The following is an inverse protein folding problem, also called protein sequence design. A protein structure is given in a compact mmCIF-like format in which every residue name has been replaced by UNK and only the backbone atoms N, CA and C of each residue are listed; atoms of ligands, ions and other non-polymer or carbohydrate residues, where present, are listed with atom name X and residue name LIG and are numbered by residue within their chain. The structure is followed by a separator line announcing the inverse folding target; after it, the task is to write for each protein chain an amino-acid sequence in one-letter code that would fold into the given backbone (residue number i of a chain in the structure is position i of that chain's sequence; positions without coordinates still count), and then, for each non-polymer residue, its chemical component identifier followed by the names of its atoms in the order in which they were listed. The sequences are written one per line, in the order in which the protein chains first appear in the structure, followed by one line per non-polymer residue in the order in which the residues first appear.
data_IF_406106987356
#
_entry.id   IF_406106987356
#
_cell.length_a   1.000
_cell.length_b   1.000
_cell.length_c   1.000
_cell.angle_alpha   90.00
_cell.angle_beta   90.00
_cell.angle_gamma   90.00
#
_symmetry.space_group_name_H-M   'P 1'
#
loop_
_entity.id
_entity.type
_entity.pdbx_description
1 polymer ?
#
# COMPACT_ATOMS: atom_id res chain seq x y z
N UNK A 1 -56.05 15.70 16.40
CA UNK A 1 -54.95 14.93 17.24
C UNK A 1 -53.36 15.55 16.83
N UNK A 2 -52.87 16.13 17.38
CA UNK A 2 -51.50 16.71 17.11
C UNK A 2 -50.28 15.32 17.29
N UNK A 3 -49.48 15.30 16.31
CA UNK A 3 -48.77 14.31 16.54
C UNK A 3 -47.54 14.99 16.66
N UNK A 4 -46.96 14.94 18.22
CA UNK A 4 -45.63 15.62 18.83
C UNK A 4 -45.13 14.44 18.66
N UNK A 5 -43.42 14.63 18.00
CA UNK A 5 -42.75 13.97 17.38
C UNK A 5 -41.92 13.59 18.92
N UNK A 6 -41.54 12.13 18.80
CA UNK A 6 -40.59 11.76 20.06
C UNK A 6 -39.59 12.30 20.35
N UNK A 7 -39.43 13.02 21.59
CA UNK A 7 -37.61 13.57 21.59
C UNK A 7 -36.63 12.62 21.01
N UNK A 8 -35.45 13.57 20.85
CA UNK A 8 -34.26 13.14 19.48
C UNK A 8 -33.38 11.90 20.83
N UNK A 9 -33.67 10.67 20.47
CA UNK A 9 -32.62 9.60 21.26
C UNK A 9 -31.67 10.15 21.38
N UNK A 10 -31.20 10.26 22.68
CA UNK A 10 -29.15 10.58 23.51
C UNK A 10 -28.56 10.34 22.52
N UNK A 11 -27.77 11.37 22.27
CA UNK A 11 -26.39 12.02 21.16
C UNK A 11 -26.10 10.34 21.07
N UNK A 12 -25.99 9.73 20.23
CA UNK A 12 -24.46 8.86 19.33
C UNK A 12 -23.95 10.43 19.11
N UNK A 13 -22.28 9.87 19.25
CA UNK A 13 -20.98 11.18 19.54
C UNK A 13 -21.54 12.32 17.91
N UNK A 14 -21.51 13.73 18.58
CA UNK A 14 -21.45 14.44 18.16
C UNK A 14 -20.22 14.53 17.46
N UNK A 15 -20.10 14.49 16.15
CA UNK A 15 -18.61 14.63 15.69
C UNK A 15 -18.38 16.74 14.98
N UNK A 16 -17.64 17.07 15.97
CA UNK A 16 -17.54 18.21 16.32
C UNK A 16 -16.71 18.60 15.66
N UNK A 17 -16.94 19.51 14.43
CA UNK A 17 -16.29 20.17 13.80
C UNK A 17 -14.65 20.78 14.49
N UNK A 18 -13.97 20.89 13.99
CA UNK A 18 -12.26 20.90 14.51
C UNK A 18 -12.63 22.76 14.14
N UNK A 19 -12.57 23.53 15.03
CA UNK A 19 -12.07 24.78 14.42
C UNK A 19 -10.39 25.18 13.65
N UNK A 20 -10.36 24.56 12.91
CA UNK A 20 -9.50 24.74 11.43
C UNK A 20 -9.62 25.98 10.42
N UNK A 21 -8.51 26.07 10.13
CA UNK A 21 -8.23 27.15 9.27
C UNK A 21 -8.73 26.95 7.83
N UNK A 22 -7.95 27.39 6.52
CA UNK A 22 -8.42 27.21 5.42
C UNK A 22 -7.14 26.59 4.90
N UNK A 23 -6.26 26.69 5.44
CA UNK A 23 -4.93 25.73 5.45
C UNK A 23 -4.45 24.76 5.97
N UNK A 24 -5.41 24.74 7.24
CA UNK A 24 -5.15 23.63 8.21
C UNK A 24 -6.02 22.67 7.36
N UNK A 25 -7.15 23.03 6.51
CA UNK A 25 -8.32 21.98 5.58
C UNK A 25 -7.38 20.99 4.80
N UNK A 26 -6.72 22.01 4.14
CA UNK A 26 -5.87 21.93 2.63
C UNK A 26 -4.91 20.84 2.98
N UNK A 27 -4.26 21.25 4.07
CA UNK A 27 -3.22 20.27 4.80
C UNK A 27 -3.98 18.98 4.91
N UNK A 28 -5.02 18.60 5.54
CA UNK A 28 -5.99 17.77 6.01
C UNK A 28 -6.36 17.30 5.03
N UNK A 29 -6.94 17.92 3.86
CA UNK A 29 -7.47 17.35 2.56
C UNK A 29 -6.54 16.63 2.09
N UNK A 30 -5.25 17.60 1.38
CA UNK A 30 -4.49 16.61 0.74
C UNK A 30 -3.61 15.10 1.47
N UNK A 31 -3.43 14.91 2.72
CA UNK A 31 -3.10 14.35 3.43
C UNK A 31 -4.00 13.08 3.77
N UNK A 32 -5.38 13.10 3.56
CA UNK A 32 -6.85 12.37 3.90
C UNK A 32 -6.96 12.44 2.28
N UNK A 33 -6.83 12.39 1.63
CA UNK A 33 -7.45 12.58 -0.24
C UNK A 33 -7.40 10.84 -0.62
N UNK A 34 -6.29 10.58 -0.68
CA UNK A 34 -6.15 9.03 -1.34
C UNK A 34 -7.19 8.20 -0.33
N UNK A 35 -7.25 7.98 0.99
CA UNK A 35 -8.35 7.14 1.86
C UNK A 35 -9.34 7.67 1.77
N UNK A 36 -9.98 8.98 1.37
CA UNK A 36 -10.98 9.43 1.36
C UNK A 36 -12.02 8.59 -0.24
N UNK A 37 -11.17 8.89 -0.81
CA UNK A 37 -11.39 8.15 -2.15
C UNK A 37 -11.77 6.79 -2.09
N UNK A 38 -10.90 5.93 -1.19
CA UNK A 38 -10.95 4.50 -1.17
C UNK A 38 -12.17 4.21 -0.49
N UNK A 39 -12.61 5.01 0.80
CA UNK A 39 -13.75 4.74 1.51
C UNK A 39 -15.07 5.22 0.76
N UNK A 40 -14.66 6.21 -0.36
CA UNK A 40 -16.03 6.08 -1.26
C UNK A 40 -16.44 5.52 -1.93
N UNK A 41 -15.54 4.82 -2.82
CA UNK A 41 -15.29 3.44 -3.40
C UNK A 41 -15.65 2.29 -2.63
N UNK A 42 -15.57 2.44 -1.43
CA UNK A 42 -16.03 0.76 -0.86
C UNK A 42 -17.20 1.18 -0.52
N UNK A 43 -17.86 2.50 -0.67
CA UNK A 43 -18.91 3.02 -0.28
C UNK A 43 -20.25 2.25 -0.91
N UNK A 44 -19.68 3.02 -2.51
CA UNK A 44 -20.34 2.68 -3.61
C UNK A 44 -20.62 1.34 -4.48
N UNK A 45 -19.63 0.33 -4.02
CA UNK A 45 -19.62 -1.34 -4.04
C UNK A 45 -20.62 -1.76 -2.86
N UNK A 46 -20.77 -1.37 -1.80
CA UNK A 46 -21.52 -2.07 -0.99
C UNK A 46 -22.82 -1.37 -1.12
N UNK A 47 -22.90 -0.63 -1.65
CA UNK A 47 -24.57 -0.35 -2.03
C UNK A 47 -24.59 -0.84 -3.30
N UNK A 48 -23.99 -1.57 -4.76
CA UNK A 48 -24.12 -2.79 -4.99
C UNK A 48 -24.37 -3.74 -4.48
N UNK A 49 -23.62 -3.73 -3.99
CA UNK A 49 -23.80 -5.34 -2.93
C UNK A 49 -25.48 -5.28 -2.68
N UNK A 50 -25.46 -4.58 -1.83
CA UNK A 50 -26.84 -4.15 -0.83
C UNK A 50 -28.25 -4.47 -2.04
N UNK A 51 -27.85 -3.39 -3.25
CA UNK A 51 -28.74 -3.59 -3.86
C UNK A 51 -29.10 -4.77 -4.65
N UNK A 52 -28.21 -5.36 -5.40
CA UNK A 52 -28.12 -6.52 -6.23
C UNK A 52 -28.44 -7.54 -5.82
N UNK A 53 -28.00 -8.06 -4.08
CA UNK A 53 -28.31 -9.45 -3.56
C UNK A 53 -29.48 -9.06 -2.52
N UNK A 54 -29.61 -7.61 -1.72
CA UNK A 54 -29.67 -7.58 -0.27
C UNK A 54 -30.78 -7.11 -0.36
N UNK A 55 -31.31 -6.21 0.46
CA UNK A 55 -32.28 -4.41 0.08
C UNK A 55 -33.41 -4.83 -0.01
N UNK A 56 -33.82 -4.57 -1.37
CA UNK A 56 -35.41 -4.64 -2.06
C UNK A 56 -34.97 -5.90 -2.92
N UNK A 57 -34.06 -6.54 -3.17
CA UNK A 57 -34.01 -7.61 -4.31
C UNK A 57 -34.83 -8.90 -3.80
N UNK A 58 -35.03 -9.59 -4.52
CA UNK A 58 -35.73 -10.81 -4.82
C UNK A 58 -34.94 -11.74 -3.94
N UNK A 59 -35.17 -12.68 -2.66
CA UNK A 59 -34.29 -13.48 -2.15
C UNK A 59 -34.18 -15.35 -3.02
N UNK A 60 -33.57 -14.76 -4.22
CA UNK A 60 -34.13 -16.19 -4.50
C UNK A 60 -32.66 -16.95 -4.40
N UNK A 61 -32.52 -18.45 -4.34
CA UNK A 61 -31.75 -18.97 -4.47
C UNK A 61 -30.12 -18.62 -5.45
N UNK A 62 -28.96 -18.30 -4.46
CA UNK A 62 -28.15 -17.99 -5.47
C UNK A 62 -27.38 -18.97 -6.17
N UNK A 63 -26.86 -18.98 -7.21
CA UNK A 63 -26.46 -20.05 -8.18
C UNK A 63 -24.57 -19.88 -7.77
N UNK A 64 -23.89 -21.14 -7.92
CA UNK A 64 -22.21 -21.17 -7.57
C UNK A 64 -21.72 -20.25 -7.79
N UNK A 65 -21.84 -19.75 -9.65
CA UNK A 65 -20.82 -18.99 -10.27
C UNK A 65 -21.49 -17.23 -9.52
N UNK A 66 -22.70 -17.12 -8.83
CA UNK A 66 -22.99 -15.50 -8.17
C UNK A 66 -22.66 -15.58 -6.63
N UNK A 67 -22.24 -16.46 -6.07
CA UNK A 67 -21.74 -16.86 -4.87
C UNK A 67 -20.32 -17.01 -4.97
N UNK A 68 -19.52 -16.72 -6.53
CA UNK A 68 -18.17 -16.98 -6.31
C UNK A 68 -18.15 -15.52 -6.60
N UNK A 69 -18.64 -14.74 -7.28
CA UNK A 69 -18.73 -13.32 -7.64
C UNK A 69 -19.36 -12.66 -6.55
N UNK A 70 -20.09 -13.02 -5.86
CA UNK A 70 -20.47 -11.63 -4.45
C UNK A 70 -19.14 -12.54 -3.45
N UNK A 71 -18.76 -13.34 -3.26
CA UNK A 71 -17.42 -13.35 -2.36
C UNK A 71 -16.36 -12.88 -2.93
N UNK A 72 -15.87 -12.81 -3.95
CA UNK A 72 -14.68 -12.12 -4.90
C UNK A 72 -14.76 -10.28 -4.69
N UNK A 73 -16.32 -9.77 -4.44
CA UNK A 73 -16.64 -8.00 -4.54
C UNK A 73 -16.52 -7.90 -3.21
N UNK A 74 -16.98 -9.31 -2.29
CA UNK A 74 -16.61 -8.86 -0.53
C UNK A 74 -15.44 -8.52 -0.18
N UNK A 75 -14.58 -9.84 -1.14
CA UNK A 75 -12.79 -9.65 -0.57
C UNK A 75 -12.16 -7.91 -1.21
N UNK A 76 -12.95 -7.88 -2.10
CA UNK A 76 -12.02 -6.70 -2.81
C UNK A 76 -12.62 -5.52 -1.76
N UNK A 77 -14.07 -5.70 -1.51
CA UNK A 77 -14.35 -4.16 -0.40
C UNK A 77 -13.47 -4.31 0.72
N UNK A 78 -13.15 -5.54 0.84
CA UNK A 78 -12.73 -5.67 2.45
C UNK A 78 -11.08 -5.03 2.36
N UNK A 79 -10.22 -5.29 1.14
CA UNK A 79 -8.56 -5.39 0.95
C UNK A 79 -9.10 -3.89 0.73
N UNK A 80 -10.23 -2.85 0.10
CA UNK A 80 -10.06 -1.45 -0.16
C UNK A 80 -9.84 -0.90 1.44
N UNK A 81 -10.99 -1.49 2.13
CA UNK A 81 -11.29 -1.05 3.59
C UNK A 81 -9.69 -1.21 4.33
N UNK A 82 -9.01 -2.30 4.37
CA UNK A 82 -7.91 -2.53 5.40
C UNK A 82 -6.55 -1.51 5.14
N UNK A 83 -6.48 -1.25 3.50
CA UNK A 83 -5.69 -0.52 2.77
C UNK A 83 -6.13 0.90 2.95
N UNK A 84 -7.30 1.56 3.47
CA UNK A 84 -7.30 2.95 3.88
C UNK A 84 -7.02 3.20 5.24
N UNK A 85 -7.27 2.02 6.28
CA UNK A 85 -7.18 2.06 7.46
C UNK A 85 -5.80 2.06 7.29
N UNK A 86 -4.67 0.98 6.85
CA UNK A 86 -3.58 0.80 6.90
C UNK A 86 -2.65 2.69 6.58
N UNK A 87 -3.01 2.81 5.32
CA UNK A 87 -2.72 4.32 4.83
C UNK A 87 -3.00 5.20 6.08
N UNK A 88 -3.71 5.42 6.77
CA UNK A 88 -4.33 6.23 7.87
C UNK A 88 -3.79 5.88 8.99
N UNK A 89 -3.25 4.39 9.82
CA UNK A 89 -2.33 4.40 10.72
C UNK A 89 -0.98 4.77 10.49
N UNK A 90 -0.58 4.40 8.84
CA UNK A 90 1.01 5.32 8.81
C UNK A 90 0.95 6.78 8.74
N UNK A 91 -0.07 7.43 8.40
CA UNK A 91 0.28 8.82 8.33
C UNK A 91 -0.52 10.12 9.44
N UNK A 92 -0.73 8.96 10.74
CA UNK A 92 -1.03 9.52 11.97
C UNK A 92 -0.04 9.03 13.20
N UNK A 93 0.73 7.45 12.61
CA UNK A 93 1.91 7.08 13.56
C UNK A 93 1.41 6.18 14.58
N UNK A 94 0.16 5.41 13.75
CA UNK A 94 -0.64 4.20 15.18
C UNK A 94 0.20 3.04 15.03
N UNK A 95 0.78 2.85 15.84
CA UNK A 95 1.91 1.61 15.82
C UNK A 95 1.16 0.20 16.14
N UNK A 96 -0.57 0.80 16.54
CA UNK A 96 -0.41 -1.19 17.18
C UNK A 96 -1.53 -1.23 15.80
N UNK A 97 -2.00 -1.19 15.20
CA UNK A 97 -2.38 -1.13 13.79
C UNK A 97 -1.53 -2.42 13.23
N UNK A 98 -2.60 -3.50 13.10
CA UNK A 98 -1.55 -4.80 12.84
C UNK A 98 -0.87 -4.81 11.08
N UNK A 99 -1.10 -3.83 10.60
CA UNK A 99 -0.72 -3.83 9.30
C UNK A 99 0.63 -3.29 9.13
N UNK A 100 0.98 -2.15 10.33
CA UNK A 100 2.35 -1.40 9.93
C UNK A 100 3.47 -1.86 10.09
N UNK A 101 3.79 -3.19 11.31
CA UNK A 101 4.98 -3.80 11.10
C UNK A 101 5.29 -4.67 10.14
N UNK A 102 4.54 -4.89 9.54
CA UNK A 102 4.45 -5.72 8.28
C UNK A 102 5.37 -4.86 6.86
N UNK A 103 4.09 -3.90 6.95
CA UNK A 103 4.83 -3.11 5.99
C UNK A 103 5.49 -1.91 6.03
N UNK A 104 6.10 -1.70 6.84
CA UNK A 104 7.60 -1.36 7.33
C UNK A 104 8.62 -2.16 6.83
N UNK A 105 8.53 -3.14 7.47
CA UNK A 105 9.61 -4.65 7.23
C UNK A 105 9.86 -4.23 5.32
N UNK A 106 8.62 -4.48 4.81
CA UNK A 106 8.15 -4.98 3.24
C UNK A 106 8.67 -4.01 2.59
N UNK A 107 8.14 -2.60 3.09
CA UNK A 107 9.03 -1.12 2.45
C UNK A 107 10.72 -1.08 3.17
N UNK A 108 11.47 -1.45 3.66
CA UNK A 108 12.52 -1.59 3.78
C UNK A 108 13.56 -2.55 2.73
N UNK A 109 12.59 -3.87 2.85
CA UNK A 109 13.32 -4.60 1.75
C UNK A 109 13.42 -4.28 0.18
N UNK A 110 11.75 -3.81 -0.14
CA UNK A 110 11.96 -3.40 -1.27
C UNK A 110 12.55 -1.85 -1.46
N UNK A 111 13.07 -1.59 -0.75
CA UNK A 111 14.16 0.40 -1.00
C UNK A 111 15.62 -0.71 -1.08
N UNK A 112 16.09 -2.02 -0.17
CA UNK A 112 17.11 -2.55 0.04
C UNK A 112 17.35 -3.37 -1.81
N UNK A 113 16.66 -3.88 -1.90
CA UNK A 113 16.37 -4.59 -3.47
C UNK A 113 16.87 -3.50 -4.56
N UNK A 114 16.18 -2.57 -4.28
CA UNK A 114 15.99 -1.41 -5.38
C UNK A 114 17.59 -0.77 -5.53
N UNK A 115 18.02 -0.66 -4.34
CA UNK A 115 19.30 -0.43 -4.23
C UNK A 115 20.86 -1.15 -4.97
N UNK A 116 19.95 -2.67 -4.69
CA UNK A 116 21.06 -3.22 -5.07
C UNK A 116 20.74 -3.74 -6.23
N UNK A 117 19.89 -3.87 -6.81
CA UNK A 117 19.41 -3.68 -8.78
C UNK A 117 20.31 -2.03 -8.86
N UNK A 118 20.12 -0.88 -8.61
CA UNK A 118 20.49 -0.08 -9.05
C UNK A 118 22.08 -0.09 -8.82
N UNK A 119 22.66 -0.27 -8.10
CA UNK A 119 24.54 -0.19 -8.10
C UNK A 119 24.94 -1.56 -9.24
N UNK A 120 24.21 -3.19 -9.27
CA UNK A 120 24.79 -3.84 -9.88
C UNK A 120 24.23 -3.67 -11.43
N UNK A 121 23.16 -2.60 -11.68
CA UNK A 121 22.93 -2.21 -13.11
C UNK A 121 24.45 -1.12 -13.42
N UNK A 122 24.49 -0.39 -12.68
CA UNK A 122 26.25 0.58 -12.85
C UNK A 122 27.17 -0.40 -12.43
N UNK A 123 26.92 -1.46 -12.17
CA UNK A 123 28.67 -2.33 -12.08
C UNK A 123 28.23 -3.19 -13.66
N UNK A 124 27.35 -3.60 -14.26
CA UNK A 124 27.37 -4.33 -15.32
C UNK A 124 27.63 -3.35 -16.91
N UNK A 125 27.12 -1.77 -16.28
CA UNK A 125 28.01 -0.75 -17.43
C UNK A 125 29.11 -0.05 -17.31
N UNK A 126 29.83 -0.60 -16.46
CA UNK A 126 31.41 -0.33 -16.28
C UNK A 126 31.77 -1.62 -17.20
N UNK A 127 31.57 -2.98 -17.03
CA UNK A 127 31.72 -4.50 -17.98
C UNK A 127 31.64 -3.68 -19.13
N UNK A 128 30.90 -3.00 -19.51
CA UNK A 128 31.21 -2.61 -21.38
C UNK A 128 32.50 -2.18 -21.78
N UNK A 129 32.93 -0.78 -20.90
CA UNK A 129 33.93 -0.20 -21.40
C UNK A 129 34.95 -0.80 -21.21
N UNK A 130 35.32 -2.32 -20.11
CA UNK A 130 36.44 -3.00 -19.80
C UNK A 130 37.24 -3.93 -20.96
N UNK A 131 38.56 -4.07 -20.91
CA UNK A 131 38.89 -5.32 -21.72
C UNK A 131 38.75 -6.38 -21.48
N UNK A 132 38.61 -7.52 -22.54
CA UNK A 132 37.90 -8.77 -22.43
C UNK A 132 38.20 -10.10 -20.78
N UNK A 133 39.37 -9.68 -20.39
CA UNK A 133 40.34 -10.50 -18.99
C UNK A 133 39.52 -9.54 -18.05
N UNK A 134 39.55 -8.12 -17.41
CA UNK A 134 39.14 -7.73 -16.38
C UNK A 134 37.45 -7.77 -16.55
N UNK A 135 37.01 -7.57 -17.90
CA UNK A 135 35.45 -7.54 -17.85
C UNK A 135 34.99 -8.81 -17.54
N UNK A 136 35.77 -10.39 -17.58
CA UNK A 136 34.76 -11.32 -17.25
C UNK A 136 35.17 -11.76 -15.83
N UNK A 137 36.69 -11.10 -14.83
CA UNK A 137 36.78 -11.00 -13.54
C UNK A 137 35.73 -10.35 -13.06
N UNK A 138 35.29 -9.24 -13.51
CA UNK A 138 34.29 -8.53 -12.58
C UNK A 138 32.70 -9.26 -13.33
N UNK A 139 31.81 -9.81 -14.36
CA UNK A 139 31.28 -10.49 -14.73
C UNK A 139 31.38 -11.68 -13.18
N UNK A 140 31.99 -12.49 -13.22
CA UNK A 140 32.35 -13.33 -11.94
C UNK A 140 32.23 -12.89 -10.90
N UNK A 141 32.64 -12.11 -10.53
CA UNK A 141 32.31 -11.26 -8.97
C UNK A 141 31.17 -11.05 -8.93
N UNK A 142 30.26 -10.62 -9.84
CA UNK A 142 28.66 -9.95 -9.95
C UNK A 142 28.02 -11.01 -9.52
N UNK A 143 28.14 -11.66 -10.50
CA UNK A 143 27.50 -13.71 -10.32
C UNK A 143 27.04 -14.17 -8.95
N UNK A 144 28.62 -13.89 -8.15
CA UNK A 144 29.24 -14.02 -6.93
C UNK A 144 28.36 -13.39 -6.00
N UNK A 145 28.13 -12.07 -6.37
CA UNK A 145 27.38 -10.79 -5.47
C UNK A 145 25.60 -11.03 -5.43
N UNK A 146 25.43 -11.34 -6.45
CA UNK A 146 23.79 -11.45 -6.67
C UNK A 146 23.59 -12.87 -5.75
N UNK A 147 24.08 -13.55 -5.40
CA UNK A 147 23.86 -14.89 -4.54
C UNK A 147 23.60 -14.72 -3.05
N UNK A 148 24.25 -13.64 -2.73
CA UNK A 148 23.96 -12.67 -1.40
C UNK A 148 23.07 -11.95 -1.10
N UNK A 149 22.48 -11.78 0.61
CA UNK A 149 21.29 -11.29 0.62
C UNK A 149 21.71 -9.99 0.73
N UNK A 150 20.80 -9.08 0.34
CA UNK A 150 20.90 -7.25 -0.18
C UNK A 150 21.96 -6.72 1.04
N UNK A 151 21.68 -6.93 2.02
CA UNK A 151 22.46 -6.40 3.36
C UNK A 151 23.99 -6.62 2.90
N UNK A 152 24.35 -7.81 2.12
CA UNK A 152 25.84 -8.06 1.98
C UNK A 152 26.28 -7.31 0.52
N UNK A 153 25.23 -7.66 -0.15
CA UNK A 153 25.67 -7.17 -1.48
C UNK A 153 25.97 -5.77 -2.28
N UNK A 154 25.09 -5.16 -1.31
CA UNK A 154 24.87 -3.41 -1.80
C UNK A 154 26.38 -2.90 -1.09
N UNK A 155 27.07 -3.25 0.12
CA UNK A 155 28.59 -2.89 0.21
C UNK A 155 29.52 -3.47 -0.50
N UNK A 156 29.33 -4.85 -1.35
CA UNK A 156 30.20 -5.15 -2.31
C UNK A 156 30.27 -4.54 -3.43
N UNK A 157 28.60 -4.29 -3.90
CA UNK A 157 28.56 -3.56 -5.33
C UNK A 157 29.18 -2.11 -5.25
N UNK A 158 28.96 -1.47 -4.08
CA UNK A 158 29.94 -0.09 -3.62
C UNK A 158 31.62 -0.02 -3.77
N UNK A 159 31.69 -1.45 -3.50
CA UNK A 159 33.15 -1.31 -3.58
C UNK A 159 33.75 -1.29 -5.51
N UNK A 160 32.88 -2.49 -5.71
CA UNK A 160 33.72 -2.54 -7.35
C UNK A 160 33.39 -1.31 -7.86
N UNK A 161 32.17 -0.68 -7.20
CA UNK A 161 32.18 0.83 -8.22
C UNK A 161 33.11 1.66 -7.60
N UNK A 162 33.99 1.94 -6.48
CA UNK A 162 35.02 2.73 -5.82
C UNK A 162 36.05 2.24 -6.63
N UNK A 163 36.26 1.17 -7.10
CA UNK A 163 37.42 0.06 -7.41
C UNK A 163 37.73 0.87 -9.16
N UNK A 164 37.45 1.45 -9.47
CA UNK A 164 37.32 2.57 -11.07
C UNK A 164 38.57 3.09 -10.96
N UNK A 165 39.66 2.55 -10.03
CA UNK A 165 40.68 3.09 -10.00
C UNK A 165 41.78 2.40 -10.62
N UNK A 166 41.82 1.24 -11.27
CA UNK A 166 42.80 0.19 -11.99
C UNK A 166 42.86 0.69 -13.04
#
# INVERSE_FOLDING_TARGET
MDYTMPPPRKQGGKMYISNTTQEQRRIIDSALDGMYFKVRRTHNLLGRVWDDYFGTANQEAISSSEAEHLGELIYTIDDIIWSAALEYALVIGDRDFPGIEPHLRGAEAARKAMEVEKLDSEVFDLTKSLKPEPREALLAKRREIAQLPDDEAAPQLRELLKGKGV
#
